data_IF_314573676804
#
_entry.id   IF_314573676804
#
_cell.length_a   1.000
_cell.length_b   1.000
_cell.length_c   1.000
_cell.angle_alpha   90.00
_cell.angle_beta   90.00
_cell.angle_gamma   90.00
#
_symmetry.space_group_name_H-M   'P 1'
#
loop_
_entity.id
_entity.type
_entity.pdbx_description
1 polymer ?
#
# COMPACT_ATOMS: atom_id res chain seq x y z
N UNK A 1 -17.76 0.07 1.08
CA UNK A 1 -17.28 0.20 1.74
C UNK A 1 -16.10 1.55 0.74
N UNK A 2 -16.02 1.39 -0.53
CA UNK A 2 -15.37 2.16 -1.93
C UNK A 2 -16.22 3.56 -1.91
N UNK A 3 -17.36 3.03 -1.72
CA UNK A 3 -18.18 4.46 -1.70
C UNK A 3 -17.71 5.34 -0.63
N UNK A 4 -18.08 4.97 0.56
CA UNK A 4 -17.26 6.05 1.96
C UNK A 4 -16.02 6.25 1.61
N UNK A 5 -15.46 5.89 0.96
CA UNK A 5 -13.96 6.13 0.86
C UNK A 5 -14.01 7.05 -0.30
N UNK A 6 -14.69 6.97 -0.75
CA UNK A 6 -14.46 8.21 -2.29
C UNK A 6 -15.51 9.77 -1.58
N UNK A 7 -16.56 9.45 -0.60
CA UNK A 7 -17.04 10.49 -0.02
C UNK A 7 -15.81 11.21 0.89
N UNK A 8 -15.07 10.38 1.75
CA UNK A 8 -14.14 10.56 2.74
C UNK A 8 -13.30 11.70 2.07
N UNK A 9 -12.66 10.90 1.00
CA UNK A 9 -11.49 11.51 0.40
C UNK A 9 -12.62 13.13 -0.40
N UNK A 10 -13.54 13.15 -0.58
CA UNK A 10 -13.90 13.98 -1.12
C UNK A 10 -14.23 15.27 -0.17
N UNK A 11 -14.58 14.78 1.35
CA UNK A 11 -14.76 15.68 2.25
C UNK A 11 -13.88 16.55 2.80
N UNK A 12 -12.33 15.36 2.88
CA UNK A 12 -11.46 15.71 3.45
C UNK A 12 -10.84 17.33 2.74
N UNK A 13 -10.60 17.03 1.38
CA UNK A 13 -10.17 17.67 0.17
C UNK A 13 -10.61 19.32 0.47
N UNK A 14 -11.90 19.10 0.97
CA UNK A 14 -12.88 20.26 1.11
C UNK A 14 -12.06 21.25 2.45
N UNK A 15 -12.15 20.26 3.09
CA UNK A 15 -11.85 21.09 4.26
C UNK A 15 -10.64 21.28 4.91
N UNK A 16 -9.74 20.18 4.52
CA UNK A 16 -8.06 20.08 4.64
C UNK A 16 -7.09 20.36 3.70
N UNK A 17 -7.36 21.40 2.83
CA UNK A 17 -6.57 21.92 1.82
C UNK A 17 -4.68 21.11 2.14
N UNK A 18 -4.72 19.51 1.32
CA UNK A 18 -3.08 19.08 0.71
C UNK A 18 -3.54 17.45 2.08
N UNK A 19 -4.75 17.51 2.50
CA UNK A 19 -5.08 16.17 3.55
C UNK A 19 -4.99 15.21 2.34
N UNK A 20 -4.70 13.82 2.42
CA UNK A 20 -4.62 12.99 2.12
C UNK A 20 -5.46 11.37 2.94
N UNK A 21 -6.21 10.86 1.72
CA UNK A 21 -6.88 9.21 2.35
C UNK A 21 -6.02 8.40 1.72
N UNK A 22 -5.28 7.20 2.97
CA UNK A 22 -4.28 5.99 2.20
C UNK A 22 -5.52 5.09 2.44
N UNK A 23 -5.65 3.99 1.93
CA UNK A 23 -6.01 2.83 2.33
C UNK A 23 -4.75 1.65 2.44
N UNK A 24 -5.17 1.00 3.60
CA UNK A 24 -4.23 -0.23 3.72
C UNK A 24 -4.30 -1.03 3.50
N UNK A 25 -3.69 -2.51 2.66
CA UNK A 25 -3.73 -3.08 2.60
C UNK A 25 -3.69 -4.55 3.37
N UNK A 26 -5.65 -4.22 3.67
CA UNK A 26 -5.95 -5.22 4.62
C UNK A 26 -7.28 -6.06 3.99
N UNK A 27 -8.57 -5.37 3.72
CA UNK A 27 -9.09 -5.82 3.58
C UNK A 27 -9.90 -5.90 2.03
N UNK A 28 -10.38 -7.15 1.20
CA UNK A 28 -10.14 -6.90 0.14
C UNK A 28 -11.94 -6.66 -0.98
N UNK A 29 -11.82 -6.66 -1.94
CA UNK A 29 -13.33 -6.43 -2.67
C UNK A 29 -14.62 -7.30 -2.19
N UNK A 30 -13.90 -8.72 -1.57
CA UNK A 30 -14.97 -9.62 -1.00
C UNK A 30 -15.45 -9.13 0.65
N UNK A 31 -14.67 -8.08 0.78
CA UNK A 31 -14.90 -8.30 2.50
C UNK A 31 -14.44 -8.62 3.34
N UNK A 32 -13.44 -9.43 2.80
CA UNK A 32 -12.24 -10.15 3.75
C UNK A 32 -11.22 -9.49 4.14
N UNK A 33 -10.97 -9.98 5.38
CA UNK A 33 -8.92 -9.91 5.85
C UNK A 33 -8.60 -10.20 5.35
N UNK A 34 -7.81 -10.15 4.62
CA UNK A 34 -6.37 -10.39 3.62
C UNK A 34 -6.02 -9.74 2.94
N UNK A 35 -4.23 -9.58 4.03
CA UNK A 35 -2.86 -9.37 3.09
C UNK A 35 -2.58 -9.52 1.79
N UNK A 36 -2.54 -8.65 0.89
CA UNK A 36 -1.70 -9.58 -0.37
C UNK A 36 -0.65 -9.00 -0.43
N UNK A 37 0.62 -7.95 0.45
CA UNK A 37 1.27 -7.35 0.43
C UNK A 37 1.97 -6.70 -0.86
N UNK A 38 0.70 -6.59 -1.99
CA UNK A 38 0.74 -5.70 -2.98
C UNK A 38 -0.54 -4.83 -3.15
N UNK A 39 -0.55 -4.17 -4.18
CA UNK A 39 -2.14 -3.65 -5.06
C UNK A 39 -2.16 -4.67 -6.15
N UNK A 40 -3.66 -5.24 -6.56
CA UNK A 40 -3.73 -6.12 -7.32
C UNK A 40 -5.31 -5.74 -7.34
N UNK A 41 -6.06 -6.78 -8.59
CA UNK A 41 -6.62 -6.76 -8.56
C UNK A 41 -8.02 -6.68 -7.30
N UNK A 42 -7.93 -7.63 -6.46
CA UNK A 42 -8.32 -7.13 -5.16
C UNK A 42 -8.92 -5.95 -4.28
N UNK A 43 -8.28 -5.16 -4.08
CA UNK A 43 -7.52 -4.46 -3.30
C UNK A 43 -7.39 -3.19 -4.21
N UNK A 44 -7.69 -3.00 -5.74
CA UNK A 44 -7.68 -2.00 -6.66
C UNK A 44 -8.56 -1.12 -6.46
N UNK A 45 -9.95 -1.44 -6.43
CA UNK A 45 -11.20 -0.80 -6.13
C UNK A 45 -11.09 0.06 -5.18
N UNK A 46 -10.13 -0.17 -4.25
CA UNK A 46 -9.60 0.85 -2.72
C UNK A 46 -8.69 1.75 -3.39
N UNK A 47 -8.24 1.72 -3.93
CA UNK A 47 -6.64 2.63 -4.79
C UNK A 47 -7.45 3.59 -5.50
N UNK A 48 -8.48 2.78 -6.50
CA UNK A 48 -9.35 4.32 -7.07
C UNK A 48 -10.55 4.82 -6.33
N UNK A 49 -10.58 4.39 -5.09
CA UNK A 49 -11.29 5.70 -4.21
C UNK A 49 -10.75 6.75 -3.28
N UNK A 50 -9.76 6.33 -3.15
CA UNK A 50 -8.99 7.13 -2.50
C UNK A 50 -7.22 7.64 -2.76
N UNK A 51 -6.76 8.52 -2.15
CA UNK A 51 -5.66 9.21 -2.91
C UNK A 51 -4.07 8.21 -3.10
N UNK A 52 -4.24 7.40 -1.64
CA UNK A 52 -2.93 6.29 -1.99
C UNK A 52 -3.38 5.13 -1.39
N UNK A 53 -2.05 4.38 -1.61
CA UNK A 53 -2.29 2.87 -1.20
C UNK A 53 -1.25 2.57 -0.34
N UNK A 54 -1.61 1.89 0.68
CA UNK A 54 0.25 1.74 1.79
C UNK A 54 0.18 -0.05 2.11
N UNK A 55 1.07 -0.54 1.48
CA UNK A 55 1.00 -1.65 1.40
C UNK A 55 1.86 -2.51 2.70
N UNK A 56 1.11 -3.95 2.89
CA UNK A 56 1.12 -4.47 3.84
C UNK A 56 3.12 -4.77 3.78
N UNK A 57 3.42 -4.75 5.03
CA UNK A 57 5.34 -4.72 5.08
C UNK A 57 5.68 -6.21 4.81
N UNK A 58 4.88 -7.24 4.50
CA UNK A 58 5.50 -8.56 4.45
C UNK A 58 5.57 -8.63 2.61
N UNK A 59 5.94 -7.95 1.81
CA UNK A 59 6.50 -7.78 0.35
C UNK A 59 7.50 -8.66 0.30
N UNK A 60 7.34 -8.92 -1.12
CA UNK A 60 8.79 -9.74 -1.31
C UNK A 60 9.15 -8.72 -3.41
N UNK A 61 10.73 -8.42 -2.94
CA UNK A 61 10.82 -7.92 -4.97
C UNK A 61 9.80 -7.85 -5.99
N UNK A 62 9.32 -9.62 -6.38
CA UNK A 62 8.23 -10.05 -6.99
C UNK A 62 6.83 -9.35 -7.01
N UNK A 63 6.49 -8.99 -5.63
CA UNK A 63 5.28 -8.37 -5.59
C UNK A 63 5.77 -6.92 -5.86
N UNK A 64 6.43 -6.15 -6.02
CA UNK A 64 7.06 -4.96 -6.34
C UNK A 64 6.73 -4.74 -7.67
N UNK A 65 7.15 -5.63 -8.73
CA UNK A 65 7.25 -5.74 -9.94
C UNK A 65 5.50 -5.82 -10.76
N UNK A 66 4.80 -6.80 -9.97
CA UNK A 66 3.70 -6.65 -9.87
C UNK A 66 2.97 -5.66 -9.90
N UNK A 67 3.31 -4.76 -8.68
CA UNK A 67 2.22 -3.83 -8.31
C UNK A 67 2.15 -2.40 -9.16
N UNK A 68 3.45 -2.64 -9.71
CA UNK A 68 4.10 -1.41 -11.11
C UNK A 68 2.89 -1.19 -12.10
N UNK A 69 2.91 -2.61 -12.75
CA UNK A 69 1.93 -2.50 -13.65
C UNK A 69 0.37 -2.42 -13.34
N UNK A 70 0.13 -2.65 -11.90
CA UNK A 70 -1.28 -2.14 -11.42
C UNK A 70 -1.52 -0.61 -11.02
N UNK A 71 -0.58 0.01 -10.50
CA UNK A 71 -0.82 1.44 -10.26
C UNK A 71 -0.38 2.39 -11.68
N UNK A 72 -0.18 2.03 -12.35
CA UNK A 72 -0.32 2.70 -13.96
C UNK A 72 0.45 4.11 -13.85
N UNK A 73 -0.09 5.22 -13.70
CA UNK A 73 0.44 6.65 -13.61
C UNK A 73 0.52 7.06 -12.39
N UNK A 74 -0.02 6.30 -11.15
CA UNK A 74 -0.55 6.85 -9.97
C UNK A 74 0.96 5.48 -9.40
N UNK A 75 1.82 5.55 -9.92
CA UNK A 75 3.12 4.59 -9.51
C UNK A 75 3.44 5.09 -7.85
N UNK A 76 3.11 6.73 -7.84
CA UNK A 76 3.97 7.40 -6.55
C UNK A 76 2.77 7.39 -5.83
N UNK A 77 2.06 6.82 -6.18
CA UNK A 77 0.66 6.66 -4.98
C UNK A 77 0.43 5.87 -4.09
N UNK A 78 1.52 4.81 -3.98
CA UNK A 78 1.64 3.65 -3.77
C UNK A 78 3.08 3.73 -2.53
N UNK A 79 2.78 3.19 -1.96
CA UNK A 79 3.89 4.00 -0.13
C UNK A 79 4.08 2.48 0.00
N UNK A 80 5.02 1.68 0.12
CA UNK A 80 5.21 0.79 0.16
C UNK A 80 5.70 0.23 1.98
N UNK A 81 5.17 -0.26 2.52
CA UNK A 81 4.94 -0.22 4.01
C UNK A 81 6.34 -1.38 4.20
N UNK A 82 7.06 -1.07 5.47
CA UNK A 82 8.37 -1.17 5.91
C UNK A 82 8.37 -1.62 7.46
N UNK A 83 8.42 -2.61 8.01
CA UNK A 83 8.27 -2.92 9.57
C UNK A 83 9.94 -3.24 10.26
N UNK A 84 9.51 -1.50 10.65
CA UNK A 84 11.07 -1.30 11.51
C UNK A 84 11.11 -1.91 12.82
N UNK A 85 9.82 -2.73 13.68
CA UNK A 85 9.95 -3.46 14.32
C UNK A 85 10.21 -4.98 13.96
N UNK A 86 10.07 -5.17 12.93
CA UNK A 86 10.74 -6.39 12.05
C UNK A 86 10.06 -7.58 12.61
N UNK A 87 8.48 -7.45 12.81
CA UNK A 87 7.55 -8.60 12.62
C UNK A 87 7.42 -9.41 11.56
N UNK A 88 7.30 -10.95 11.38
CA UNK A 88 7.81 -11.07 9.65
C UNK A 88 8.68 -11.46 9.42
N UNK A 89 8.53 -12.29 8.08
CA UNK A 89 9.57 -12.47 7.19
C UNK A 89 9.56 -11.34 6.45
N UNK A 90 10.09 -10.24 6.17
CA UNK A 90 10.58 -9.34 5.64
C UNK A 90 11.62 -8.69 5.18
N UNK A 91 12.07 -8.35 4.05
CA UNK A 91 13.01 -7.98 3.14
C UNK A 91 13.80 -6.76 4.04
N UNK A 92 14.86 -7.01 5.17
CA UNK A 92 15.62 -5.71 5.91
C UNK A 92 14.63 -5.29 7.06
N UNK A 93 14.50 -5.78 7.99
CA UNK A 93 14.22 -5.34 9.26
C UNK A 93 15.17 -4.97 10.28
N UNK A 94 14.76 -4.99 11.56
CA UNK A 94 15.47 -4.04 12.46
C UNK A 94 16.99 -3.23 12.07
N UNK A 95 18.43 -3.73 12.24
CA UNK A 95 19.37 -3.02 11.74
C UNK A 95 19.31 -2.89 10.29
N UNK A 96 18.94 -3.74 9.65
CA UNK A 96 18.58 -4.11 8.03
C UNK A 96 17.70 -2.95 7.49
N UNK A 97 16.88 -2.30 7.80
CA UNK A 97 15.41 -1.09 7.31
C UNK A 97 15.97 -0.22 6.21
N UNK A 98 17.64 -0.40 5.80
CA UNK A 98 18.17 0.09 4.95
C UNK A 98 18.09 -0.33 3.90
N UNK A 99 18.02 -2.12 3.49
CA UNK A 99 18.19 -2.36 2.54
C UNK A 99 16.58 -2.81 1.92
N UNK A 100 15.43 -2.54 2.76
CA UNK A 100 14.47 -2.50 2.11
C UNK A 100 14.13 -0.92 1.80
N UNK A 101 14.43 0.02 2.08
CA UNK A 101 15.11 1.54 1.73
C UNK A 101 15.37 1.83 1.01
N UNK A 102 16.41 0.15 -0.34
CA UNK A 102 17.18 0.49 -1.06
C UNK A 102 17.03 -0.72 -2.01
N UNK A 103 15.69 -1.62 -1.55
CA UNK A 103 15.85 -2.52 -2.80
C UNK A 103 16.53 -3.73 -2.84
N UNK A 104 17.41 -3.82 -1.73
CA UNK A 104 18.64 -4.53 -1.82
C UNK A 104 18.38 -6.15 -0.91
N UNK A 105 17.89 -7.31 -1.45
CA UNK A 105 17.69 -8.23 -0.90
C UNK A 105 19.09 -9.00 -0.11
N UNK A 106 18.83 -10.10 0.84
CA UNK A 106 20.32 -10.92 1.45
C UNK A 106 20.65 -11.17 0.19
N UNK A 107 21.92 -10.90 0.27
CA UNK A 107 22.91 -11.42 -0.76
C UNK A 107 22.96 -13.19 -0.06
#
# INVERSE_FOLDING_TARGET
MPHFLRYLTTQLHQQVPGGLVLWYDSVVSSGQLKWQNELNEHNRVFFDSCDGFFTNYNWQEAHLERMQGQAGERQADVYVGVDVFARGNVVGGRFETNKAALGEGPR
#
